data_IF_118075990756
#
_entry.id   IF_118075990756
#
_cell.length_a   1.000
_cell.length_b   1.000
_cell.length_c   1.000
_cell.angle_alpha   90.00
_cell.angle_beta   90.00
_cell.angle_gamma   90.00
#
_symmetry.space_group_name_H-M   'P 1'
#
loop_
_entity.id
_entity.type
_entity.pdbx_description
1 polymer ?
#
# COMPACT_ATOMS: atom_id res chain seq x y z
N UNK A 1 14.90 38.09 3.29
CA UNK A 1 15.78 37.38 3.28
C UNK A 1 15.78 36.56 1.49
N UNK A 2 17.09 36.81 0.75
CA UNK A 2 16.86 36.07 -0.44
C UNK A 2 16.71 34.59 -0.29
N UNK A 3 15.84 34.23 -1.24
CA UNK A 3 15.27 33.47 -1.51
C UNK A 3 16.48 32.25 -1.60
N UNK A 4 16.80 31.41 -0.82
CA UNK A 4 18.19 30.85 -1.17
C UNK A 4 17.75 29.42 -1.69
N UNK A 5 18.21 29.23 -3.15
CA UNK A 5 17.44 27.71 -3.72
C UNK A 5 18.24 26.90 -2.96
N UNK A 6 16.84 25.48 -3.39
CA UNK A 6 16.98 24.28 -3.11
C UNK A 6 18.52 23.44 -2.68
N UNK A 7 19.16 23.58 -4.34
CA UNK A 7 20.25 23.49 -4.90
C UNK A 7 21.53 23.94 -3.78
N UNK A 8 21.44 25.88 -3.66
CA UNK A 8 22.35 25.86 -3.18
C UNK A 8 22.57 25.47 -1.42
N UNK A 9 21.51 25.36 -0.84
CA UNK A 9 21.19 24.32 0.33
C UNK A 9 21.90 23.19 0.53
N UNK A 10 21.26 22.46 -0.40
CA UNK A 10 21.93 20.71 -0.62
C UNK A 10 23.32 20.92 -0.71
N UNK A 11 23.68 21.57 -1.60
CA UNK A 11 25.21 21.87 -2.35
C UNK A 11 26.11 22.31 -0.39
N UNK A 12 25.50 22.92 0.10
CA UNK A 12 25.98 23.67 1.55
C UNK A 12 26.55 22.30 2.95
N UNK A 13 25.52 21.05 2.31
CA UNK A 13 25.32 20.14 3.13
C UNK A 13 25.97 18.61 2.52
N UNK A 14 26.77 19.09 1.73
CA UNK A 14 27.11 17.97 0.62
C UNK A 14 28.93 18.14 0.59
N UNK A 15 30.19 17.38 0.94
CA UNK A 15 31.78 17.42 0.46
C UNK A 15 31.35 18.47 -1.15
N UNK A 16 32.38 18.93 -1.20
CA UNK A 16 32.71 19.94 -2.54
C UNK A 16 32.74 19.13 -3.92
N UNK A 17 33.74 17.87 -3.67
CA UNK A 17 33.50 17.14 -4.31
C UNK A 17 32.27 15.91 -5.14
N UNK A 18 31.56 16.00 -4.19
CA UNK A 18 29.73 15.60 -4.71
C UNK A 18 28.36 16.38 -4.97
N UNK A 19 29.20 18.19 -5.11
CA UNK A 19 27.87 18.71 -5.44
C UNK A 19 27.38 18.74 -6.96
N UNK A 20 28.90 18.62 -7.46
CA UNK A 20 28.82 18.60 -9.04
C UNK A 20 28.10 17.33 -9.58
N UNK A 21 28.29 16.32 -8.96
CA UNK A 21 27.45 14.92 -9.09
C UNK A 21 25.62 15.12 -8.67
N UNK A 22 25.67 15.38 -7.42
CA UNK A 22 24.57 15.84 -7.19
C UNK A 22 23.73 16.43 -8.10
N UNK A 23 24.17 17.91 -8.40
CA UNK A 23 23.36 18.94 -9.55
C UNK A 23 23.09 18.29 -10.79
N UNK A 24 23.91 17.47 -11.31
CA UNK A 24 23.69 16.47 -12.51
C UNK A 24 22.82 15.72 -12.62
N UNK A 25 22.98 14.74 -11.53
CA UNK A 25 21.27 13.71 -11.20
C UNK A 25 20.59 14.32 -10.86
N UNK A 26 20.19 15.46 -10.26
CA UNK A 26 18.96 16.77 -10.07
C UNK A 26 18.41 17.56 -11.45
N UNK A 27 18.94 17.30 -12.47
CA UNK A 27 18.79 17.46 -13.82
C UNK A 27 18.63 16.34 -14.59
N UNK A 28 18.42 15.17 -13.86
CA UNK A 28 17.76 13.74 -14.95
C UNK A 28 16.72 13.23 -14.55
N UNK A 29 16.30 12.98 -15.17
CA UNK A 29 14.38 11.94 -14.91
C UNK A 29 15.39 10.26 -14.00
N UNK A 30 14.92 10.66 -12.85
CA UNK A 30 15.19 9.13 -12.14
C UNK A 30 14.84 7.94 -13.39
N UNK A 31 15.32 6.62 -13.07
CA UNK A 31 14.74 5.45 -13.77
C UNK A 31 13.43 5.28 -13.03
N UNK A 32 12.61 4.59 -13.98
CA UNK A 32 11.22 4.15 -13.41
C UNK A 32 11.76 2.53 -12.91
N UNK A 33 10.64 2.38 -11.56
CA UNK A 33 11.37 1.23 -10.99
C UNK A 33 9.74 0.72 -10.67
N UNK A 34 10.18 -0.67 -10.50
CA UNK A 34 8.25 -1.38 -10.22
C UNK A 34 8.66 -2.50 -9.00
N UNK A 35 7.68 -2.66 -8.40
CA UNK A 35 7.80 -3.35 -7.26
C UNK A 35 6.68 -4.70 -7.39
N UNK A 36 6.91 -6.05 -7.37
CA UNK A 36 6.02 -6.89 -7.35
C UNK A 36 5.78 -6.70 -6.89
N UNK A 37 4.05 -7.72 -6.60
CA UNK A 37 3.74 -8.10 -5.82
C UNK A 37 3.54 -9.28 -4.84
N UNK A 38 4.34 -9.58 -3.97
CA UNK A 38 4.90 -11.11 -3.74
C UNK A 38 3.78 -12.47 -3.52
N UNK A 39 2.71 -11.90 -2.29
CA UNK A 39 1.50 -12.33 -2.31
C UNK A 39 0.95 -12.97 -4.10
N UNK A 40 0.57 -12.18 -5.09
CA UNK A 40 0.16 -12.53 -6.47
C UNK A 40 1.07 -13.55 -6.95
N UNK A 41 2.20 -13.13 -6.92
CA UNK A 41 3.37 -13.63 -7.93
C UNK A 41 4.55 -13.64 -7.38
N UNK A 42 5.33 -15.14 -7.55
CA UNK A 42 6.30 -15.39 -6.84
C UNK A 42 7.27 -14.18 -8.25
N UNK A 43 8.32 -13.41 -7.57
CA UNK A 43 9.45 -12.75 -8.11
C UNK A 43 10.18 -12.88 -9.46
N UNK A 44 10.51 -14.98 -8.83
CA UNK A 44 11.41 -15.61 -10.41
C UNK A 44 10.02 -15.60 -11.50
N UNK A 45 8.84 -15.90 -11.05
CA UNK A 45 7.89 -16.36 -12.09
C UNK A 45 7.74 -14.74 -12.86
N UNK A 46 7.21 -13.95 -12.34
CA UNK A 46 7.37 -12.76 -12.51
C UNK A 46 8.29 -12.15 -13.74
N UNK A 47 9.51 -12.33 -13.28
CA UNK A 47 10.95 -11.62 -14.25
C UNK A 47 10.59 -12.56 -15.07
N UNK A 48 10.69 -13.92 -15.15
CA UNK A 48 10.63 -14.78 -16.09
C UNK A 48 9.58 -14.66 -17.32
N UNK A 49 8.16 -14.00 -17.04
CA UNK A 49 7.23 -13.83 -17.15
C UNK A 49 6.97 -12.45 -18.50
N UNK A 50 7.73 -11.77 -17.94
CA UNK A 50 8.01 -10.13 -18.62
C UNK A 50 9.44 -10.18 -19.61
N UNK A 51 10.27 -11.09 -19.07
CA UNK A 51 11.72 -11.80 -19.88
C UNK A 51 11.01 -12.16 -21.44
N UNK A 52 9.62 -12.88 -21.57
CA UNK A 52 9.64 -13.64 -22.09
C UNK A 52 9.12 -12.59 -23.30
N UNK A 53 8.45 -11.71 -22.95
CA UNK A 53 7.67 -10.20 -23.38
C UNK A 53 8.56 -9.16 -24.11
N UNK A 54 10.01 -9.84 -23.19
CA UNK A 54 11.12 -8.41 -23.91
C UNK A 54 11.50 -7.49 -23.17
N UNK A 55 10.61 -7.24 -21.90
CA UNK A 55 11.51 -6.31 -20.87
C UNK A 55 12.75 -6.73 -20.49
N UNK A 56 13.20 -5.28 -20.42
CA UNK A 56 14.94 -5.70 -19.27
C UNK A 56 14.87 -5.28 -17.88
N UNK A 57 14.90 -5.69 -16.84
CA UNK A 57 14.84 -5.21 -15.86
C UNK A 57 16.27 -5.39 -15.08
N UNK A 58 16.35 -4.70 -13.91
CA UNK A 58 17.82 -4.75 -13.69
C UNK A 58 17.33 -4.61 -11.93
N UNK A 59 17.98 -5.30 -11.06
CA UNK A 59 17.83 -5.62 -9.97
C UNK A 59 18.22 -4.35 -9.23
N UNK A 60 17.14 -3.73 -7.85
CA UNK A 60 17.92 -3.11 -6.87
C UNK A 60 18.40 -3.66 -5.96
N UNK A 61 18.62 -2.22 -4.94
CA UNK A 61 19.24 -3.33 -3.75
C UNK A 61 17.73 -4.14 -2.56
N UNK A 62 16.70 -4.16 -2.89
CA UNK A 62 15.37 -4.64 -2.69
C UNK A 62 14.71 -6.18 -3.78
N UNK A 63 14.70 -7.00 -3.49
CA UNK A 63 14.65 -8.16 -4.19
C UNK A 63 13.59 -8.37 -4.70
N UNK A 64 12.50 -7.73 -4.48
CA UNK A 64 11.28 -7.38 -5.12
C UNK A 64 11.20 -6.31 -6.09
N UNK A 65 11.95 -5.58 -5.85
CA UNK A 65 12.26 -3.96 -6.40
C UNK A 65 12.94 -4.37 -8.17
N UNK A 66 12.58 -3.34 -9.18
CA UNK A 66 13.49 -4.08 -10.83
C UNK A 66 13.73 -2.21 -10.71
N UNK A 67 14.28 -1.80 -11.78
CA UNK A 67 14.77 -0.82 -12.69
C UNK A 67 14.22 -0.98 -13.74
N UNK A 68 13.38 -0.46 -14.32
CA UNK A 68 12.66 -0.90 -16.17
C UNK A 68 13.36 -0.18 -16.97
N UNK A 69 14.71 -1.08 -17.28
CA UNK A 69 15.66 -0.35 -18.28
C UNK A 69 15.29 -0.15 -19.98
N UNK A 70 14.20 -1.29 -20.41
CA UNK A 70 13.66 -1.39 -21.54
C UNK A 70 12.25 -2.24 -21.40
N UNK A 71 11.32 -1.49 -22.30
CA UNK A 71 9.88 -1.66 -21.93
C UNK A 71 9.61 -1.68 -22.95
N UNK A 72 8.85 -2.98 -23.82
CA UNK A 72 8.81 -2.60 -25.52
C UNK A 72 7.20 -3.19 -25.87
N UNK A 73 6.02 -2.75 -25.01
CA UNK A 73 4.85 -2.83 -25.27
C UNK A 73 4.29 -1.61 -25.62
N UNK A 74 3.63 -1.74 -27.09
CA UNK A 74 3.04 -0.33 -27.07
C UNK A 74 2.07 0.79 -26.35
N UNK A 75 1.81 0.05 -25.26
CA UNK A 75 1.49 0.87 -23.96
C UNK A 75 2.27 1.28 -22.75
N UNK A 76 2.02 1.98 -21.96
CA UNK A 76 2.78 2.76 -20.85
C UNK A 76 2.70 1.47 -20.03
N UNK A 77 3.46 1.44 -19.12
CA UNK A 77 3.91 0.68 -17.28
C UNK A 77 2.35 0.72 -16.66
N UNK A 78 1.89 1.94 -16.34
CA UNK A 78 0.60 1.82 -16.21
C UNK A 78 -0.22 1.62 -16.79
N UNK A 79 -0.74 1.09 -18.14
CA UNK A 79 -1.85 0.90 -18.75
C UNK A 79 -1.51 -0.76 -19.07
N UNK A 80 -0.42 -1.23 -18.62
CA UNK A 80 -0.12 -2.54 -18.77
C UNK A 80 -1.26 -3.75 -17.87
N UNK A 81 -1.18 -4.67 -18.81
CA UNK A 81 -2.48 -5.86 -18.30
C UNK A 81 -1.66 -6.49 -17.06
N UNK A 82 -0.16 -6.75 -16.76
CA UNK A 82 0.25 -7.19 -15.67
C UNK A 82 0.11 -5.66 -14.38
N UNK A 83 0.17 -4.71 -14.76
CA UNK A 83 0.01 -3.39 -14.17
C UNK A 83 -1.64 -3.45 -13.92
N UNK A 84 -2.24 -3.51 -14.12
CA UNK A 84 -3.62 -3.78 -13.82
C UNK A 84 -4.24 -4.91 -13.66
N UNK A 85 -3.66 -5.66 -13.43
CA UNK A 85 -3.60 -7.02 -12.66
C UNK A 85 -2.99 -6.95 -11.17
N UNK A 86 -2.66 -5.70 -11.20
CA UNK A 86 -1.61 -5.70 -10.07
C UNK A 86 -0.64 -6.81 -9.20
N UNK A 87 0.28 -7.08 -10.58
CA UNK A 87 1.19 -8.44 -10.24
C UNK A 87 2.17 -7.56 -9.60
N UNK A 88 2.51 -5.61 -10.44
CA UNK A 88 3.29 -4.89 -9.90
C UNK A 88 3.25 -3.21 -9.49
N UNK A 89 3.37 -2.48 -8.91
CA UNK A 89 3.17 -1.53 -9.13
C UNK A 89 4.24 -0.47 -9.41
N UNK A 90 4.10 0.85 -9.80
CA UNK A 90 5.15 1.60 -10.44
C UNK A 90 4.93 2.34 -8.39
N UNK A 91 6.71 2.54 -8.30
CA UNK A 91 6.93 3.06 -7.46
C UNK A 91 8.31 4.20 -7.51
N UNK A 92 8.44 4.70 -6.81
CA UNK A 92 10.10 5.26 -6.60
C UNK A 92 10.77 4.49 -5.80
N UNK A 93 11.82 4.52 -6.18
CA UNK A 93 13.17 3.14 -5.36
C UNK A 93 12.93 3.75 -4.05
N UNK A 94 13.71 5.20 -3.74
CA UNK A 94 13.16 5.95 -2.46
C UNK A 94 12.27 5.65 -1.83
N UNK A 95 11.04 5.65 -2.12
CA UNK A 95 9.72 5.65 -1.30
C UNK A 95 9.42 4.48 -1.20
N UNK A 96 10.20 3.15 -1.68
CA UNK A 96 9.81 1.83 -1.21
C UNK A 96 10.83 1.32 0.22
N UNK A 97 11.82 2.03 0.48
CA UNK A 97 12.69 1.63 1.55
C UNK A 97 12.48 1.75 3.09
N UNK A 98 11.32 2.32 3.65
CA UNK A 98 11.17 2.43 4.52
C UNK A 98 10.70 1.37 5.32
N UNK A 99 9.23 1.16 4.65
CA UNK A 99 8.34 -0.33 4.71
C UNK A 99 9.45 -1.51 5.10
N UNK A 100 10.40 -1.93 4.39
CA UNK A 100 11.34 -3.31 5.13
C UNK A 100 12.33 -2.78 5.75
N UNK A 101 12.38 -1.58 6.29
CA UNK A 101 12.90 -1.50 7.92
C UNK A 101 12.29 -2.46 9.26
N UNK A 102 10.81 -1.56 8.69
CA UNK A 102 9.99 -2.30 9.89
C UNK A 102 10.02 -4.39 9.50
N UNK A 103 10.55 -5.04 9.25
CA UNK A 103 10.51 -6.69 9.09
C UNK A 103 9.40 -7.03 9.31
N UNK A 104 8.02 -6.33 8.78
CA UNK A 104 6.73 -6.67 9.00
C UNK A 104 6.15 -8.25 8.91
N UNK A 105 5.97 -8.81 9.96
CA UNK A 105 5.44 -10.40 10.04
C UNK A 105 4.17 -10.58 9.99
N UNK A 106 3.52 -11.75 9.36
CA UNK A 106 2.29 -12.08 9.02
C UNK A 106 0.96 -11.70 9.96
N UNK A 107 1.70 -12.15 11.60
CA UNK A 107 0.77 -12.17 13.15
C UNK A 107 1.13 -10.49 13.66
N UNK A 108 1.45 -9.89 13.03
CA UNK A 108 1.46 -8.22 13.43
C UNK A 108 0.72 -7.79 12.91
N UNK A 109 0.16 -6.83 14.04
CA UNK A 109 -0.61 -5.54 13.71
C UNK A 109 0.09 -4.39 13.50
N UNK A 110 0.25 -3.47 12.69
CA UNK A 110 1.25 -2.49 12.00
C UNK A 110 0.62 -0.85 11.73
N UNK A 111 0.79 -0.29 12.47
CA UNK A 111 0.33 1.03 12.06
C UNK A 111 0.79 1.97 11.03
N UNK A 112 0.54 2.29 9.36
CA UNK A 112 1.01 3.13 8.49
C UNK A 112 0.15 4.46 9.07
N UNK A 113 0.74 5.41 9.53
CA UNK A 113 0.29 6.59 10.19
C UNK A 113 -0.19 7.39 9.40
N UNK A 114 0.81 7.81 8.56
CA UNK A 114 0.51 8.89 7.12
C UNK A 114 0.80 8.35 5.96
N UNK A 115 -0.33 7.18 5.71
CA UNK A 115 -0.35 6.52 4.83
C UNK A 115 -0.37 6.75 3.25
N UNK A 116 -1.76 8.06 3.04
CA UNK A 116 -1.53 7.85 1.60
C UNK A 116 -0.24 8.34 1.07
N UNK A 117 -0.12 7.81 -0.18
CA UNK A 117 -1.76 7.23 -1.45
C UNK A 117 -1.94 5.79 -1.04
N UNK A 118 -1.04 5.16 -0.62
CA UNK A 118 -1.09 3.86 0.04
C UNK A 118 0.34 2.73 -0.18
N UNK A 119 1.02 3.62 -1.03
CA UNK A 119 2.20 2.41 -1.74
C UNK A 119 2.81 1.85 -0.67
N UNK A 120 3.21 2.52 0.40
CA UNK A 120 4.23 2.04 1.74
C UNK A 120 2.98 0.65 2.52
N UNK A 121 1.77 1.43 2.52
CA UNK A 121 0.60 0.19 3.23
C UNK A 121 0.54 -1.34 2.64
N UNK A 122 0.77 -1.10 1.21
CA UNK A 122 0.62 -2.33 -0.05
C UNK A 122 1.70 -3.26 0.40
N UNK A 123 2.81 -2.42 0.76
CA UNK A 123 4.14 -3.27 0.89
C UNK A 123 4.94 -3.98 2.08
N UNK A 124 3.59 -3.25 2.86
CA UNK A 124 3.55 -4.03 4.40
C UNK A 124 2.66 -4.96 4.62
N UNK A 125 1.32 -5.04 3.69
CA UNK A 125 0.19 -5.77 3.77
C UNK A 125 0.68 -6.85 3.04
N UNK A 126 1.40 -6.89 2.08
CA UNK A 126 2.55 -7.80 0.71
C UNK A 126 3.02 -9.23 1.81
N UNK A 127 3.44 -8.84 3.61
CA UNK A 127 3.78 -9.43 3.53
C UNK A 127 3.24 -10.32 4.79
N UNK A 128 1.52 -9.94 4.59
CA UNK A 128 0.81 -10.76 5.19
C UNK A 128 0.57 -10.31 6.28
N UNK A 129 1.26 -9.22 7.29
CA UNK A 129 0.67 -7.96 8.17
C UNK A 129 -0.35 -7.61 8.28
N UNK A 130 -1.24 -7.43 9.69
CA UNK A 130 -2.28 -6.83 9.58
C UNK A 130 -1.80 -5.37 9.57
N UNK A 131 -2.95 -4.29 8.38
CA UNK A 131 -2.44 -3.20 8.26
C UNK A 131 -3.27 -2.11 8.88
N UNK A 132 -3.33 -0.93 9.72
CA UNK A 132 -4.14 -0.10 9.51
C UNK A 132 -3.53 0.68 9.20
N UNK A 133 -4.16 1.75 8.37
CA UNK A 133 -3.48 2.42 7.26
C UNK A 133 -4.38 4.04 7.58
N UNK A 134 -3.77 5.06 8.20
CA UNK A 134 -4.05 6.20 8.76
C UNK A 134 -4.47 6.92 7.43
N UNK A 135 -5.20 8.09 7.47
CA UNK A 135 -5.04 9.62 6.75
C UNK A 135 -6.10 10.55 7.23
N UNK A 136 -5.80 11.28 7.53
CA UNK A 136 -6.88 12.08 8.50
C UNK A 136 -7.72 12.95 7.31
N UNK A 137 -6.78 13.46 6.07
CA UNK A 137 -7.43 14.22 5.51
C UNK A 137 -8.22 13.81 4.34
N UNK A 138 -9.40 13.60 4.12
CA UNK A 138 -10.56 13.18 3.00
C UNK A 138 -10.30 12.97 1.97
N UNK A 139 -9.48 14.03 0.83
CA UNK A 139 -9.07 13.63 -0.45
C UNK A 139 -8.30 12.54 -0.36
N UNK A 140 -6.98 13.12 0.32
CA UNK A 140 -5.94 11.75 0.43
C UNK A 140 -6.69 9.94 0.87
N UNK A 141 -8.01 10.27 1.58
CA UNK A 141 -7.92 8.89 2.15
C UNK A 141 -8.87 8.25 1.02
N UNK A 142 -9.43 9.12 0.30
CA UNK A 142 -10.60 8.35 -0.82
C UNK A 142 -9.34 7.67 -2.11
N UNK A 143 -7.87 8.52 -2.01
CA UNK A 143 -6.96 8.11 -3.45
C UNK A 143 -6.71 6.93 -2.33
N UNK A 144 -6.26 6.66 -0.87
CA UNK A 144 -6.17 5.54 -0.21
C UNK A 144 -6.75 4.29 -0.30
N UNK A 145 -7.74 4.59 0.21
CA UNK A 145 -9.13 3.95 0.14
C UNK A 145 -9.25 3.09 -1.70
N UNK A 146 -9.08 4.04 -2.59
CA UNK A 146 -8.64 3.36 -3.86
C UNK A 146 -7.97 2.63 -3.92
N UNK A 147 -6.82 3.07 -3.77
CA UNK A 147 -5.70 2.11 -3.78
C UNK A 147 -5.86 0.59 -3.60
N UNK A 148 -6.12 0.62 -2.09
CA UNK A 148 -6.12 -0.76 -1.69
C UNK A 148 -7.18 -1.41 -1.63
N UNK A 149 -7.97 -1.13 -2.06
CA UNK A 149 -9.40 -1.91 -3.03
C UNK A 149 -8.87 -2.56 -4.33
N UNK A 150 -8.25 -1.88 -4.70
CA UNK A 150 -7.39 -2.35 -6.54
C UNK A 150 -6.41 -3.20 -5.88
N UNK A 151 -5.46 -3.10 -5.12
CA UNK A 151 -4.61 -4.63 -4.55
C UNK A 151 -5.09 -4.89 -4.01
N UNK A 152 -6.53 -5.06 -3.47
CA UNK A 152 -6.89 -6.79 -2.69
C UNK A 152 -6.38 -7.33 -1.42
N UNK A 153 -5.69 -6.43 -0.67
CA UNK A 153 -4.84 -6.51 0.55
C UNK A 153 -5.89 -6.38 1.56
N UNK A 154 -6.61 -7.98 2.04
CA UNK A 154 -7.85 -8.11 2.93
C UNK A 154 -6.87 -7.67 4.35
N UNK A 155 -5.87 -7.73 4.57
CA UNK A 155 -5.55 -7.78 6.02
C UNK A 155 -4.98 -6.02 5.79
N UNK A 156 -5.59 -5.37 5.37
CA UNK A 156 -5.52 -3.79 5.90
C UNK A 156 -6.69 -3.07 6.34
N UNK A 157 -6.62 -1.81 6.97
CA UNK A 157 -8.37 -1.56 7.35
C UNK A 157 -7.66 0.47 7.46
N UNK A 158 -8.52 0.97 7.10
CA UNK A 158 -8.19 2.00 7.00
C UNK A 158 -9.13 3.35 8.36
N UNK A 159 -7.92 4.38 8.74
CA UNK A 159 -8.87 5.53 9.73
C UNK A 159 -8.46 6.55 9.54
N UNK A 160 -9.62 7.54 10.18
CA UNK A 160 -9.08 8.84 9.81
C UNK A 160 -8.76 9.41 11.23
N UNK A 161 -7.82 9.23 12.20
CA UNK A 161 -7.29 9.73 13.53
C UNK A 161 -6.74 10.52 13.00
N UNK A 162 -6.76 11.67 13.88
CA UNK A 162 -4.55 12.70 13.81
C UNK A 162 -3.89 11.61 14.31
N UNK A 163 -2.60 11.80 13.75
CA UNK A 163 -1.75 10.89 14.14
C UNK A 163 -0.81 11.16 15.48
N UNK A 164 -1.35 12.55 15.93
CA UNK A 164 -0.77 12.98 17.16
C UNK A 164 -1.60 12.20 18.64
N UNK A 165 -2.90 11.53 18.14
CA UNK A 165 -3.69 11.26 19.17
C UNK A 165 -3.33 9.46 19.46
N UNK A 166 -2.52 8.70 18.59
CA UNK A 166 -2.61 7.45 18.78
C UNK A 166 -1.91 7.17 19.88
N UNK A 167 -0.79 7.83 20.49
CA UNK A 167 -0.27 7.03 21.67
C UNK A 167 -1.74 7.40 22.91
N UNK A 168 -2.52 8.50 22.53
CA UNK A 168 -3.48 8.75 23.78
C UNK A 168 -4.30 7.80 23.64
N UNK A 169 -4.93 7.46 22.14
CA UNK A 169 -6.13 6.73 21.95
C UNK A 169 -5.62 5.03 22.10
N UNK A 170 -4.82 4.60 21.58
CA UNK A 170 -4.32 3.54 21.74
C UNK A 170 -3.17 2.86 22.52
N UNK A 171 -2.59 3.21 23.49
CA UNK A 171 -1.71 3.32 24.15
C UNK A 171 -0.49 1.55 24.02
N UNK A 172 0.05 0.93 23.63
CA UNK A 172 1.02 -0.15 23.38
C UNK A 172 0.12 -0.88 22.88
N UNK A 173 -0.50 -0.18 21.46
CA UNK A 173 -1.66 -1.20 20.78
C UNK A 173 -0.89 -1.90 19.80
N UNK A 174 -0.26 -1.36 18.99
CA UNK A 174 0.66 -1.42 17.69
C UNK A 174 2.18 -2.30 18.12
N UNK A 175 1.97 -3.52 17.04
CA UNK A 175 3.33 -4.30 17.23
C UNK A 175 4.84 -3.35 16.60
N UNK A 176 3.76 -3.03 15.63
CA UNK A 176 4.94 -2.19 14.90
C UNK A 176 4.70 -0.88 14.40
N UNK A 177 5.34 0.47 13.90
CA UNK A 177 4.67 1.73 13.50
C UNK A 177 5.21 2.04 11.92
N UNK A 178 4.96 2.68 11.15
CA UNK A 178 5.58 3.42 9.54
C UNK A 178 4.91 5.13 9.99
N UNK A 179 5.98 5.70 10.46
CA UNK A 179 5.66 7.04 10.36
C UNK A 179 6.72 7.89 9.26
N UNK A 180 5.83 7.58 8.02
CA UNK A 180 6.26 8.26 6.46
C UNK A 180 5.84 9.67 6.84
N UNK A 181 6.26 10.80 7.35
CA UNK A 181 5.75 11.94 7.99
C UNK A 181 5.41 12.69 6.72
N UNK A 182 4.09 13.73 7.34
CA UNK A 182 4.53 14.50 5.81
C UNK A 182 5.52 15.66 6.20
N UNK A 183 6.05 16.28 4.93
CA UNK A 183 7.43 16.90 5.03
C UNK A 183 7.26 18.15 3.92
N UNK A 184 8.34 18.74 3.97
CA UNK A 184 8.10 19.73 3.08
C UNK A 184 8.57 19.48 1.58
N UNK A 185 8.61 18.04 1.10
CA UNK A 185 8.66 17.38 0.14
C UNK A 185 9.86 17.94 -0.89
N UNK A 186 10.79 19.03 -0.45
CA UNK A 186 11.79 19.35 -1.68
C UNK A 186 11.84 18.45 -2.57
N UNK A 187 12.42 17.34 -2.38
CA UNK A 187 12.77 16.73 -3.38
C UNK A 187 11.67 15.91 -4.24
N UNK A 188 10.29 15.81 -4.26
CA UNK A 188 9.19 15.77 -5.10
C UNK A 188 8.62 17.06 -6.05
N UNK A 189 9.59 18.32 -5.41
CA UNK A 189 9.42 19.76 -6.57
C UNK A 189 10.01 19.26 -7.46
N UNK A 190 10.97 18.45 -8.02
CA UNK A 190 11.96 17.97 -9.12
C UNK A 190 10.83 17.32 -9.67
N UNK A 191 9.79 16.80 -9.50
CA UNK A 191 9.30 15.24 -10.33
C UNK A 191 8.22 16.68 -11.19
N UNK A 192 8.10 17.68 -10.63
CA UNK A 192 6.97 18.57 -10.99
C UNK A 192 7.44 19.78 -11.62
N UNK A 193 8.71 20.03 -11.96
CA UNK A 193 9.48 20.96 -12.68
C UNK A 193 9.65 22.51 -12.14
N UNK A 194 8.98 22.44 -10.79
CA UNK A 194 8.55 23.90 -10.42
C UNK A 194 10.10 24.36 -9.67
N UNK A 195 10.40 25.80 -9.60
CA UNK A 195 11.23 26.37 -9.02
C UNK A 195 11.10 25.85 -7.31
N UNK A 196 11.94 24.81 -6.76
CA UNK A 196 11.87 25.09 -5.08
C UNK A 196 11.87 26.07 -4.61
N UNK A 197 11.21 26.82 -3.66
CA UNK A 197 11.90 27.79 -3.16
C UNK A 197 11.58 27.12 -1.76
N UNK A 198 12.88 27.45 -0.93
CA UNK A 198 12.84 26.91 0.43
C UNK A 198 12.03 28.11 1.27
N UNK A 199 10.72 27.34 2.36
CA UNK A 199 9.95 28.05 2.80
C UNK A 199 10.77 27.43 4.41
N UNK A 200 11.37 28.12 4.84
CA UNK A 200 11.97 28.02 6.42
C UNK A 200 11.03 27.79 7.39
N UNK A 201 9.64 28.95 7.35
CA UNK A 201 8.38 28.41 8.57
C UNK A 201 7.57 27.27 8.15
N UNK A 202 7.67 27.00 6.85
CA UNK A 202 6.69 25.81 6.55
C UNK A 202 7.69 24.83 7.69
N UNK A 203 8.91 24.61 6.84
CA UNK A 203 9.73 23.40 7.26
C UNK A 203 9.87 22.86 8.82
N UNK A 204 9.97 24.73 9.63
CA UNK A 204 9.87 24.37 11.01
C UNK A 204 8.49 24.19 11.28
N UNK A 205 7.68 24.00 11.21
CA UNK A 205 5.91 23.84 11.44
C UNK A 205 5.84 22.61 10.96
N UNK A 206 6.28 21.94 9.79
CA UNK A 206 6.39 20.28 9.58
C UNK A 206 7.34 19.88 10.48
N UNK A 207 8.63 20.09 10.67
CA UNK A 207 8.93 19.29 12.09
C UNK A 207 8.39 19.31 13.63
N UNK A 208 7.53 20.28 13.68
CA UNK A 208 7.13 20.24 15.00
C UNK A 208 5.78 19.20 15.08
N UNK A 209 5.12 18.86 14.09
CA UNK A 209 4.16 18.06 13.42
C UNK A 209 4.78 16.74 13.54
N UNK A 210 5.97 16.57 12.79
CA UNK A 210 6.68 14.83 13.17
C UNK A 210 7.29 14.50 14.60
N UNK A 211 7.61 15.69 14.98
CA UNK A 211 8.10 15.46 16.26
C UNK A 211 6.82 14.93 17.46
N UNK A 212 5.74 15.67 17.24
CA UNK A 212 4.18 15.13 17.66
C UNK A 212 3.86 13.76 17.45
N UNK A 213 3.94 13.48 15.96
CA UNK A 213 3.54 12.01 15.18
C UNK A 213 4.71 11.25 15.83
N UNK A 214 5.80 11.19 15.83
CA UNK A 214 6.52 10.17 16.50
C UNK A 214 6.37 9.94 18.17
N UNK A 215 6.28 11.08 19.05
CA UNK A 215 5.57 11.08 20.51
C UNK A 215 4.94 9.96 20.07
N UNK A 216 4.14 10.54 19.64
CA UNK A 216 2.33 9.40 19.37
C UNK A 216 2.52 7.79 19.33
N UNK A 217 3.32 7.90 18.21
CA UNK A 217 3.74 6.57 17.84
C UNK A 217 4.88 5.95 18.80
N UNK A 218 5.82 6.07 19.57
CA UNK A 218 6.32 5.62 20.47
C UNK A 218 5.11 5.78 22.09
N UNK A 219 4.49 6.16 22.00
CA UNK A 219 3.56 6.05 23.25
C UNK A 219 2.13 4.44 22.48
N UNK A 220 1.88 4.50 21.14
CA UNK A 220 1.27 3.52 20.73
C UNK A 220 2.05 2.58 20.33
N UNK A 221 3.24 2.32 19.87
CA UNK A 221 4.08 1.02 20.21
C UNK A 221 4.11 0.16 21.30
N UNK A 222 4.27 -1.02 20.90
CA UNK A 222 4.69 -2.04 22.38
C UNK A 222 6.32 -1.99 22.14
N UNK A 223 6.56 -2.19 23.71
CA UNK A 223 7.79 -2.58 24.10
C UNK A 223 8.47 -3.20 23.23
N UNK A 224 9.79 -3.72 23.15
CA UNK A 224 10.55 -3.85 22.22
C UNK A 224 10.33 -4.17 20.53
N UNK A 225 9.37 -3.28 20.36
CA UNK A 225 9.17 -2.93 18.55
C UNK A 225 9.81 -1.68 18.51
N UNK A 226 9.93 -2.00 16.89
CA UNK A 226 10.01 -1.17 15.72
C UNK A 226 9.29 0.05 15.39
N UNK A 227 9.80 1.30 15.40
CA UNK A 227 9.00 2.40 14.93
C UNK A 227 10.01 3.04 13.41
N UNK A 228 9.24 3.46 12.25
CA UNK A 228 10.41 3.28 11.58
C UNK A 228 9.73 4.58 10.66
N UNK A 229 10.73 5.85 10.50
CA UNK A 229 10.87 7.40 10.72
C UNK A 229 11.52 7.44 9.18
N UNK A 230 10.21 8.01 7.95
CA UNK A 230 10.89 8.17 6.71
C UNK A 230 10.25 10.08 6.45
N UNK A 231 10.67 10.58 5.90
CA UNK A 231 10.52 11.68 4.85
C UNK A 231 11.16 11.85 3.21
N UNK A 232 10.86 12.36 2.38
CA UNK A 232 10.92 12.53 1.08
C UNK A 232 11.82 14.02 0.88
N UNK A 233 12.39 14.61 1.99
CA UNK A 233 13.47 15.61 1.66
C UNK A 233 14.95 15.45 2.74
N UNK A 234 15.83 15.92 2.54
CA UNK A 234 16.98 16.12 2.31
C UNK A 234 17.70 17.33 3.34
N UNK A 235 16.89 17.77 3.87
CA UNK A 235 16.80 19.13 4.78
C UNK A 235 17.45 18.31 6.35
N UNK A 236 17.82 18.87 6.90
CA UNK A 236 18.35 18.29 8.62
C UNK A 236 17.35 18.77 9.42
N UNK A 237 16.77 19.96 9.37
CA UNK A 237 15.23 20.72 10.31
C UNK A 237 14.21 19.20 10.54
N UNK A 238 14.03 18.31 9.30
CA UNK A 238 13.01 17.57 9.22
C UNK A 238 13.29 16.59 9.61
N UNK A 239 14.85 16.31 9.45
CA UNK A 239 15.34 14.62 9.47
C UNK A 239 16.53 14.53 10.87
N UNK A 240 17.49 14.92 10.81
CA UNK A 240 18.32 15.02 12.05
C UNK A 240 18.34 15.90 13.33
N UNK A 241 17.17 17.06 13.11
CA UNK A 241 16.98 17.76 14.74
C UNK A 241 15.51 17.14 14.57
N UNK A 242 14.92 16.33 14.06
CA UNK A 242 13.52 15.80 15.00
C UNK A 242 13.90 14.39 15.55
N UNK A 243 14.92 13.75 14.96
CA UNK A 243 15.65 12.66 15.93
C UNK A 243 16.15 12.67 16.93
N UNK A 244 16.93 13.53 16.97
CA UNK A 244 17.89 14.33 18.36
C UNK A 244 16.76 14.55 19.15
N UNK A 245 15.99 15.51 19.14
CA UNK A 245 14.89 15.90 19.78
C UNK A 245 14.24 14.74 20.46
N UNK A 246 13.85 13.77 19.06
CA UNK A 246 12.95 12.74 19.94
C UNK A 246 14.05 11.69 20.93
N UNK A 247 15.78 11.18 20.45
CA UNK A 247 16.56 10.45 21.44
C UNK A 247 16.70 11.06 22.44
N UNK A 248 16.84 12.43 22.51
CA UNK A 248 16.74 13.46 24.07
C UNK A 248 15.88 13.20 24.71
N UNK A 249 14.56 13.68 24.63
CA UNK A 249 13.64 13.96 25.00
C UNK A 249 13.22 11.64 25.82
N UNK A 250 12.82 11.17 24.98
CA UNK A 250 13.32 9.77 25.46
C UNK A 250 14.14 8.93 25.18
N UNK A 251 15.24 9.81 26.27
CA UNK A 251 16.23 8.85 26.54
C UNK A 251 15.94 7.88 27.89
N UNK A 252 16.68 6.57 27.32
CA UNK A 252 16.63 5.13 27.81
C UNK A 252 14.69 4.65 27.74
N UNK A 253 14.02 4.76 27.00
CA UNK A 253 12.96 4.76 26.00
C UNK A 253 12.85 3.94 24.93
N UNK A 254 13.50 4.53 23.93
CA UNK A 254 13.82 4.25 22.60
C UNK A 254 15.20 4.58 22.13
N UNK A 255 15.86 4.09 21.71
CA UNK A 255 17.41 3.72 20.68
C UNK A 255 16.98 4.12 19.40
N UNK A 256 17.76 4.64 19.15
CA UNK A 256 17.62 4.82 17.40
C UNK A 256 19.01 3.48 16.78
N UNK A 257 18.51 2.78 16.12
CA UNK A 257 19.44 1.76 15.61
C UNK A 257 19.99 1.85 14.42
N UNK A 258 19.26 2.70 13.55
CA UNK A 258 19.43 3.22 12.49
C UNK A 258 19.03 4.11 11.50
N UNK A 259 19.77 4.98 10.86
CA UNK A 259 19.78 6.49 9.68
C UNK A 259 20.29 6.19 8.89
N UNK A 260 19.64 6.95 7.85
CA UNK A 260 20.18 7.07 6.28
C UNK A 260 19.61 8.23 5.40
N UNK A 261 20.13 8.78 4.97
CA UNK A 261 19.61 9.79 3.97
C UNK A 261 20.06 9.08 2.74
N UNK A 262 19.25 9.14 2.03
CA UNK A 262 19.83 8.44 0.48
C UNK A 262 19.80 9.62 -0.36
N UNK A 263 20.29 10.19 -1.47
CA UNK A 263 21.03 10.43 -2.20
C UNK A 263 21.22 10.34 -3.87
N UNK A 264 20.89 10.61 -4.69
CA UNK A 264 20.55 10.68 -6.00
C UNK A 264 21.50 9.76 -6.69
N UNK A 265 22.91 10.98 -6.74
CA UNK A 265 24.41 10.28 -7.28
C UNK A 265 24.72 9.64 -6.37
N UNK A 266 24.27 8.64 -5.10
CA UNK A 266 25.09 7.64 -4.84
C UNK A 266 24.11 6.35 -4.43
N UNK A 267 22.83 7.03 -4.44
CA UNK A 267 21.88 5.75 -4.40
C UNK A 267 21.17 5.52 -5.35
N UNK A 268 21.22 6.47 -6.48
CA UNK A 268 20.41 5.88 -7.64
C UNK A 268 18.69 5.97 -7.43
N UNK A 269 18.40 6.97 -6.64
CA UNK A 269 16.98 6.91 -6.49
C UNK A 269 16.80 8.65 -5.62
N UNK A 270 15.47 8.99 -5.22
CA UNK A 270 15.16 10.25 -5.07
C UNK A 270 15.60 10.83 -3.52
N UNK A 271 15.65 12.01 -3.11
CA UNK A 271 15.90 12.23 -1.85
C UNK A 271 15.11 11.83 -0.92
N UNK A 272 15.86 11.13 -0.07
CA UNK A 272 14.81 9.96 0.90
C UNK A 272 15.54 10.39 2.28
N UNK A 273 15.13 10.26 3.49
CA UNK A 273 15.55 9.92 4.74
C UNK A 273 14.81 8.87 5.67
N UNK A 274 15.38 7.84 6.35
CA UNK A 274 15.06 7.31 6.88
C UNK A 274 16.07 6.88 8.31
N UNK A 275 14.82 6.82 9.30
CA UNK A 275 15.57 6.08 10.70
C UNK A 275 14.70 5.41 11.52
N UNK A 276 15.66 4.08 12.41
CA UNK A 276 14.78 3.11 12.93
C UNK A 276 14.85 3.51 14.21
N UNK A 277 13.67 3.05 14.91
CA UNK A 277 13.67 3.52 16.83
C UNK A 277 12.82 2.41 17.49
N UNK A 278 13.93 1.56 18.13
CA UNK A 278 13.01 0.67 19.15
C UNK A 278 13.16 1.13 20.40
N UNK A 279 11.54 0.53 21.08
CA UNK A 279 11.16 1.46 21.59
C UNK A 279 11.30 0.25 22.90
N UNK A 280 12.69 0.27 24.38
CA UNK A 280 13.26 -0.42 24.92
C UNK A 280 12.30 -0.46 26.60
N UNK A 281 11.41 0.54 26.74
CA UNK A 281 10.87 0.50 28.13
C UNK A 281 9.60 1.07 28.15
N UNK A 282 8.73 1.27 29.44
CA UNK A 282 7.50 1.36 29.43
C UNK A 282 7.57 3.11 30.04
N UNK A 283 8.44 3.46 30.86
CA UNK A 283 7.84 4.57 31.33
C UNK A 283 7.92 5.84 30.83
N UNK A 284 7.22 5.59 29.71
CA UNK A 284 6.85 7.24 28.97
C UNK A 284 5.36 7.64 29.56
N UNK A 285 4.53 6.52 30.69
CA UNK A 285 3.47 6.91 30.60
C UNK A 285 3.18 8.03 31.78
N UNK A 286 4.46 8.43 32.19
CA UNK A 286 4.20 9.48 33.92
C UNK A 286 4.06 10.99 33.08
N UNK A 287 4.17 11.19 31.66
CA UNK A 287 3.95 12.27 31.18
C UNK A 287 2.79 12.64 30.35
N UNK A 288 1.84 12.01 30.45
CA UNK A 288 0.42 11.94 30.34
C UNK A 288 -0.44 11.92 31.36
N UNK A 289 -1.07 13.46 31.40
CA UNK A 289 -1.70 13.44 32.54
C UNK A 289 -3.30 12.14 32.41
N UNK A 290 -3.31 11.29 33.46
CA UNK A 290 -4.12 10.22 32.93
C UNK A 290 -5.66 10.52 33.30
N UNK A 291 -5.70 11.26 31.91
CA UNK A 291 -7.66 11.17 32.06
C UNK A 291 -7.87 10.40 30.93
N UNK A 292 -8.43 9.02 31.58
CA UNK A 292 -8.88 8.22 30.63
C UNK A 292 -9.82 8.69 29.86
N UNK A 293 -9.66 8.75 28.59
CA UNK A 293 -10.82 9.05 27.94
C UNK A 293 -10.98 7.60 27.37
N UNK A 294 -12.21 7.14 28.10
CA UNK A 294 -12.95 6.09 27.72
C UNK A 294 -14.12 6.29 27.11
N UNK A 295 -14.22 7.24 26.73
CA UNK A 295 -15.24 7.39 25.51
C UNK A 295 -15.18 6.00 24.82
N UNK A 296 -15.72 4.86 24.86
CA UNK A 296 -16.27 4.16 23.46
C UNK A 296 -17.02 4.78 23.17
N UNK A 297 -16.56 5.24 21.74
CA UNK A 297 -17.08 5.74 20.41
C UNK A 297 -18.20 4.56 20.24
N UNK A 298 -19.57 4.89 20.13
CA UNK A 298 -20.43 3.80 20.02
C UNK A 298 -19.65 3.51 18.58
N UNK A 299 -18.81 2.26 18.18
CA UNK A 299 -19.39 2.28 16.73
C UNK A 299 -20.26 2.08 16.19
N UNK A 300 -20.86 2.28 15.30
CA UNK A 300 -22.05 1.88 14.64
C UNK A 300 -21.66 0.98 13.93
N UNK A 301 -21.59 -0.11 13.99
CA UNK A 301 -21.23 -1.37 13.36
C UNK A 301 -22.43 -1.21 12.24
N UNK A 302 -21.96 -1.12 11.11
CA UNK A 302 -23.19 -1.17 10.36
C UNK A 302 -23.94 -2.67 10.08
N UNK A 303 -25.12 -2.86 10.47
CA UNK A 303 -25.99 -3.95 10.51
C UNK A 303 -25.11 -5.24 9.28
N UNK A 304 -24.30 -5.89 9.98
CA UNK A 304 -23.13 -7.28 9.42
C UNK A 304 -24.26 -8.13 9.59
N UNK A 305 -25.00 -8.65 8.23
CA UNK A 305 -25.31 -9.87 8.18
C UNK A 305 -24.13 -10.96 8.59
N UNK A 306 -23.46 -11.28 9.39
CA UNK A 306 -22.61 -12.75 9.38
C UNK A 306 -23.46 -13.87 10.22
N UNK A 307 -23.44 -14.66 9.04
CA UNK A 307 -24.34 -16.07 9.40
C UNK A 307 -23.54 -17.61 8.96
N UNK A 308 -23.65 -18.32 9.44
CA UNK A 308 -22.83 -19.32 9.07
C UNK A 308 -23.47 -20.08 8.16
N UNK A 309 -25.19 -19.57 7.65
CA UNK A 309 -25.92 -19.75 5.72
C UNK A 309 -25.04 -19.14 4.98
N UNK A 310 -25.06 -17.80 5.37
CA UNK A 310 -24.00 -17.11 3.85
C UNK A 310 -22.65 -17.66 4.18
N UNK A 311 -22.14 -17.84 5.10
CA UNK A 311 -20.63 -18.62 5.17
C UNK A 311 -20.32 -19.25 3.64
N UNK A 312 -21.80 -20.43 4.50
CA UNK A 312 -22.11 -21.67 3.85
C UNK A 312 -22.59 -21.55 2.26
N UNK A 313 -23.67 -20.76 2.20
CA UNK A 313 -23.68 -20.23 0.59
C UNK A 313 -22.90 -20.03 -0.41
N UNK A 314 -22.05 -18.73 0.68
CA UNK A 314 -20.75 -18.36 -0.30
C UNK A 314 -19.88 -18.81 -0.90
N UNK A 315 -19.13 -20.24 -0.14
CA UNK A 315 -18.14 -21.14 -0.26
C UNK A 315 -18.98 -22.15 -1.20
N UNK A 316 -19.76 -22.53 -1.57
CA UNK A 316 -20.59 -23.24 -2.12
C UNK A 316 -20.82 -22.76 -3.40
N UNK A 317 -21.15 -21.27 -3.53
CA UNK A 317 -21.37 -20.95 -4.79
C UNK A 317 -19.69 -20.92 -5.47
N UNK A 318 -18.72 -20.69 -4.72
CA UNK A 318 -17.40 -20.41 -4.88
C UNK A 318 -16.77 -21.49 -5.68
N UNK A 319 -17.40 -22.98 -5.09
CA UNK A 319 -16.98 -24.09 -5.17
C UNK A 319 -17.52 -24.82 -6.56
N UNK A 320 -18.71 -24.37 -6.62
CA UNK A 320 -19.50 -24.63 -7.50
C UNK A 320 -19.32 -24.24 -9.12
N UNK A 321 -19.21 -22.20 -9.18
CA UNK A 321 -18.81 -22.03 -10.14
C UNK A 321 -17.18 -21.81 -10.68
N UNK A 322 -16.31 -21.87 -9.74
CA UNK A 322 -14.88 -21.63 -9.57
C UNK A 322 -14.23 -22.76 -9.10
N UNK A 323 -14.62 -23.75 -8.60
CA UNK A 323 -14.00 -24.80 -8.40
C UNK A 323 -12.93 -24.44 -6.84
N UNK A 324 -13.43 -23.55 -6.42
CA UNK A 324 -12.42 -22.67 -5.58
C UNK A 324 -13.11 -23.43 -4.03
N UNK A 325 -12.30 -24.07 -3.51
CA UNK A 325 -12.37 -24.67 -2.19
C UNK A 325 -11.70 -24.43 -0.85
N UNK A 326 -10.35 -24.05 -1.33
CA UNK A 326 -9.55 -23.53 -0.45
C UNK A 326 -9.77 -22.16 -0.30
N UNK A 327 -10.05 -21.43 0.65
CA UNK A 327 -9.82 -19.51 1.19
C UNK A 327 -9.14 -19.41 1.90
N UNK A 328 -8.99 -18.47 2.40
CA UNK A 328 -7.87 -18.12 3.53
C UNK A 328 -9.02 -18.09 5.05
N UNK A 329 -8.05 -18.90 5.45
CA UNK A 329 -8.51 -19.70 6.89
C UNK A 329 -9.44 -18.23 7.90
N UNK A 330 -8.71 -17.62 7.70
CA UNK A 330 -9.74 -16.64 8.47
C UNK A 330 -10.15 -15.12 7.17
N UNK A 331 -11.17 -15.69 6.61
CA UNK A 331 -11.93 -14.91 5.94
C UNK A 331 -13.18 -14.93 6.30
N UNK A 332 -13.80 -13.99 6.05
CA UNK A 332 -15.16 -13.74 6.24
C UNK A 332 -16.01 -13.10 5.37
N UNK A 333 -17.36 -13.45 5.06
CA UNK A 333 -18.18 -12.79 4.50
C UNK A 333 -19.22 -12.39 5.05
N UNK A 334 -19.77 -11.35 4.52
CA UNK A 334 -20.90 -10.36 5.06
C UNK A 334 -21.72 -9.98 4.10
N UNK A 335 -22.58 -9.76 4.53
CA UNK A 335 -23.81 -8.90 3.67
C UNK A 335 -24.56 -7.26 4.03
N UNK A 336 -24.79 -6.82 3.15
CA UNK A 336 -25.52 -5.55 3.41
C UNK A 336 -26.99 -6.38 2.15
N UNK A 337 -27.85 -5.33 2.12
CA UNK A 337 -28.93 -5.12 1.11
C UNK A 337 -28.49 -5.41 -0.21
N UNK A 338 -27.30 -5.05 -0.29
CA UNK A 338 -27.27 -5.10 -1.95
C UNK A 338 -25.51 -5.68 -2.47
N UNK A 339 -25.35 -6.19 -1.66
CA UNK A 339 -23.83 -6.72 -1.70
C UNK A 339 -23.47 -7.59 -1.07
N UNK A 340 -22.51 -8.62 -1.08
CA UNK A 340 -21.68 -9.23 -0.08
C UNK A 340 -20.32 -8.90 -0.39
N UNK A 341 -19.76 -9.39 0.82
CA UNK A 341 -18.27 -8.68 0.74
C UNK A 341 -17.23 -10.01 1.69
N UNK A 342 -15.92 -10.09 1.36
CA UNK A 342 -15.08 -10.40 2.05
C UNK A 342 -14.45 -9.32 2.70
N UNK A 343 -13.97 -9.93 3.74
CA UNK A 343 -13.27 -9.23 5.72
C UNK A 343 -12.91 -10.37 5.58
N UNK A 344 -11.38 -9.98 6.56
CA UNK A 344 -10.91 -11.45 7.74
C UNK A 344 -11.80 -11.47 9.48
N UNK A 345 -11.76 -12.59 10.27
CA UNK A 345 -11.71 -12.00 11.41
C UNK A 345 -10.43 -11.59 12.61
N UNK A 346 -9.51 -11.01 11.85
CA UNK A 346 -8.43 -9.89 12.38
C UNK A 346 -9.55 -8.70 12.46
N UNK A 347 -9.78 -8.15 10.87
CA UNK A 347 -10.66 -6.53 10.74
C UNK A 347 -12.09 -6.66 12.08
N UNK A 348 -12.68 -7.56 12.44
CA UNK A 348 -13.81 -7.58 12.75
C UNK A 348 -13.17 -7.78 14.63
N UNK A 349 -12.24 -8.44 15.09
CA UNK A 349 -11.69 -8.15 16.17
C UNK A 349 -10.78 -6.62 16.41
N UNK A 350 -10.55 -6.39 15.47
CA UNK A 350 -9.95 -4.81 15.82
C UNK A 350 -10.86 -3.55 15.95
N UNK A 351 -11.90 -3.99 14.60
CA UNK A 351 -13.18 -2.66 14.57
C UNK A 351 -13.82 -2.56 15.55
N UNK A 352 -13.92 -4.11 16.95
CA UNK A 352 -14.49 -3.46 17.99
C UNK A 352 -13.69 -2.35 18.62
N UNK A 353 -12.49 -2.47 18.67
CA UNK A 353 -11.26 -1.67 19.13
C UNK A 353 -10.91 -0.35 18.75
N UNK A 354 -10.79 -0.23 17.28
CA UNK A 354 -10.32 1.05 16.74
C UNK A 354 -11.74 1.31 15.92
N UNK A 355 -11.62 2.89 15.47
CA UNK A 355 -12.75 3.06 15.04
C UNK A 355 -12.27 3.17 13.65
N UNK A 356 -12.04 2.17 12.79
CA UNK A 356 -12.16 2.26 11.36
C UNK A 356 -12.94 2.39 9.83
N UNK A 357 -12.47 3.48 9.59
CA UNK A 357 -13.19 3.16 8.24
C UNK A 357 -12.84 2.20 7.17
N UNK A 358 -14.19 2.24 6.40
CA UNK A 358 -14.33 0.55 5.50
C UNK A 358 -13.05 0.54 4.65
N UNK A 359 -12.42 -0.92 4.94
CA UNK A 359 -11.80 -1.75 4.24
C UNK A 359 -12.92 -3.00 3.77
N UNK A 360 -13.27 -2.76 2.66
CA UNK A 360 -14.64 -4.03 2.74
C UNK A 360 -14.10 -4.84 0.93
N UNK A 361 -13.98 -5.86 0.90
CA UNK A 361 -13.91 -5.96 -0.73
C UNK A 361 -15.11 -6.80 -1.23
N UNK A 362 -15.84 -6.07 -2.06
CA UNK A 362 -17.18 -6.44 -2.66
C UNK A 362 -16.87 -7.37 -3.31
N UNK A 363 -17.90 -8.94 -3.26
CA UNK A 363 -17.05 -9.89 -4.21
C UNK A 363 -18.23 -10.34 -5.10
N UNK A 364 -19.65 -9.66 -4.64
CA UNK A 364 -21.11 -9.95 -5.14
C UNK A 364 -21.85 -8.69 -5.20
N UNK A 365 -22.50 -8.01 -6.35
CA UNK A 365 -23.64 -7.00 -6.11
C UNK A 365 -24.87 -8.64 -5.86
N UNK A 366 -26.02 -7.90 -5.23
CA UNK A 366 -27.35 -8.65 -5.12
C UNK A 366 -28.22 -7.94 -6.03
N UNK A 367 -28.85 -8.69 -6.71
CA UNK A 367 -29.62 -8.23 -7.41
C UNK A 367 -31.26 -8.01 -7.05
N UNK A 368 -32.12 -7.61 -7.65
CA UNK A 368 -33.32 -7.66 -6.60
C UNK A 368 -34.30 -8.90 -6.46
N UNK A 369 -33.65 -9.94 -7.60
CA UNK A 369 -33.99 -11.34 -7.70
C UNK A 369 -33.34 -12.18 -6.52
N UNK A 370 -32.71 -11.62 -6.21
CA UNK A 370 -31.71 -12.26 -4.88
C UNK A 370 -30.43 -12.88 -5.81
N UNK A 371 -30.24 -12.55 -7.12
CA UNK A 371 -29.36 -13.29 -8.14
C UNK A 371 -27.81 -12.29 -7.83
N UNK A 372 -26.47 -13.23 -7.77
CA UNK A 372 -25.32 -13.10 -6.98
C UNK A 372 -24.82 -12.56 -7.91
N UNK A 373 -24.00 -11.50 -8.60
CA UNK A 373 -23.68 -11.34 -9.44
C UNK A 373 -22.05 -10.82 -9.06
N UNK A 374 -21.05 -11.17 -9.99
CA UNK A 374 -19.94 -11.55 -9.43
C UNK A 374 -19.26 -9.72 -10.00
N UNK A 375 -18.56 -8.74 -9.14
CA UNK A 375 -18.03 -7.75 -9.39
C UNK A 375 -16.31 -8.07 -9.62
N UNK A 376 -15.67 -7.55 -9.96
CA UNK A 376 -14.14 -7.53 -10.42
C UNK A 376 -13.65 -7.73 -9.47
N UNK A 377 -13.82 -7.47 -8.64
CA UNK A 377 -12.92 -7.96 -7.08
C UNK A 377 -12.74 -9.42 -7.33
N UNK A 378 -13.72 -10.09 -7.13
CA UNK A 378 -13.54 -11.62 -7.19
C UNK A 378 -12.31 -12.39 -7.68
N UNK A 379 -11.97 -11.93 -9.12
CA UNK A 379 -10.68 -12.38 -9.77
C UNK A 379 -9.54 -12.24 -9.14
N UNK A 380 -9.29 -11.00 -8.35
CA UNK A 380 -8.04 -10.85 -7.85
C UNK A 380 -7.73 -12.04 -6.33
N UNK A 381 -9.06 -12.09 -5.62
CA UNK A 381 -8.90 -13.35 -4.34
C UNK A 381 -8.54 -14.48 -5.10
N UNK A 382 -9.67 -15.17 -6.46
CA UNK A 382 -9.54 -15.60 -6.82
C UNK A 382 -8.73 -16.90 -7.92
N UNK A 383 -8.50 -15.68 -8.59
CA UNK A 383 -7.20 -16.02 -10.43
C UNK A 383 -6.68 -17.09 -10.34
N UNK A 384 -6.31 -16.85 -9.02
CA UNK A 384 -4.99 -18.32 -9.04
C UNK A 384 -5.11 -19.55 -8.14
N UNK A 385 -6.95 -19.10 -7.91
CA UNK A 385 -7.22 -20.44 -6.83
C UNK A 385 -8.24 -21.33 -7.72
N UNK A 386 -9.34 -20.45 -9.20
CA UNK A 386 -9.74 -21.37 -9.92
C UNK A 386 -9.66 -22.08 -10.90
N UNK A 387 -10.12 -23.16 -10.94
CA UNK A 387 -9.80 -23.61 -12.09
C UNK A 387 -10.95 -24.08 -13.01
N UNK A 388 -12.52 -23.62 -12.85
CA UNK A 388 -13.46 -23.26 -13.97
C UNK A 388 -13.80 -22.03 -13.97
N UNK A 389 -14.55 -22.21 -15.13
CA UNK A 389 -15.00 -20.84 -15.98
C UNK A 389 -13.92 -19.73 -15.95
N UNK A 390 -12.64 -20.64 -16.41
CA UNK A 390 -11.27 -19.95 -16.42
C UNK A 390 -11.16 -19.82 -18.13
N UNK A 391 -10.57 -18.44 -18.51
CA UNK A 391 -10.15 -18.23 -20.21
C UNK A 391 -9.00 -17.92 -19.93
N UNK A 392 -7.48 -18.66 -20.48
CA UNK A 392 -6.01 -18.13 -20.54
C UNK A 392 -6.43 -17.41 -22.04
N UNK A 393 -5.69 -15.95 -21.74
CA UNK A 393 -5.37 -14.95 -22.69
C UNK A 393 -4.14 -15.13 -23.37
N UNK A 394 -3.76 -15.03 -25.00
CA UNK A 394 -2.48 -14.30 -24.65
C UNK A 394 -2.55 -13.18 -24.47
N UNK A 395 -0.94 -12.47 -24.70
CA UNK A 395 -0.10 -11.21 -24.04
C UNK A 395 -0.80 -10.09 -24.97
N UNK A 396 -1.24 -10.46 -26.20
CA UNK A 396 -1.98 -9.09 -27.35
C UNK A 396 -3.47 -9.40 -26.60
N UNK A 397 -4.30 -10.34 -26.40
CA UNK A 397 -5.78 -10.74 -25.67
C UNK A 397 -5.74 -9.72 -24.46
N UNK A 398 -4.67 -9.94 -23.44
CA UNK A 398 -5.17 -9.74 -22.32
C UNK A 398 -4.19 -7.86 -22.50
N UNK A 399 -3.37 -7.44 -23.49
CA UNK A 399 -3.41 -6.15 -23.34
C UNK A 399 -4.37 -5.42 -23.58
N UNK A 400 -5.08 -5.97 -25.12
CA UNK A 400 -6.26 -4.95 -26.14
C UNK A 400 -7.76 -4.85 -24.47
N UNK A 401 -7.08 -5.72 -23.73
CA UNK A 401 -8.76 -6.65 -22.93
C UNK A 401 -7.87 -5.32 -21.81
N UNK A 402 -6.97 -4.94 -21.40
CA UNK A 402 -6.43 -3.91 -20.45
C UNK A 402 -6.56 -2.38 -21.13
N UNK A 403 -6.22 -2.12 -22.50
CA UNK A 403 -6.98 -0.92 -23.42
C UNK A 403 -8.61 -0.86 -23.26
N UNK A 404 -9.37 -1.76 -22.32
CA UNK A 404 -10.79 -1.53 -22.43
C UNK A 404 -11.68 -2.03 -23.29
N UNK A 405 -10.84 -2.90 -24.40
CA UNK A 405 -11.95 -3.34 -25.85
C UNK A 405 -12.13 -4.44 -25.17
N UNK A 406 -13.23 -5.37 -26.12
CA UNK A 406 -14.40 -6.47 -25.80
C UNK A 406 -13.31 -7.28 -26.50
N UNK A 407 -13.29 -8.13 -26.48
CA UNK A 407 -12.28 -9.39 -27.42
C UNK A 407 -13.57 -10.53 -27.63
N UNK A 408 -13.26 -10.53 -28.94
CA UNK A 408 -13.58 -11.48 -29.86
C UNK A 408 -13.18 -13.00 -29.44
N UNK A 409 -14.23 -13.77 -29.15
CA UNK A 409 -13.86 -14.98 -28.74
C UNK A 409 -14.49 -16.03 -29.54
N UNK A 410 -13.87 -17.82 -29.68
CA UNK A 410 -14.41 -18.79 -30.30
C UNK A 410 -15.48 -19.04 -29.58
N UNK A 411 -16.54 -19.52 -30.68
CA UNK A 411 -18.00 -19.86 -30.33
C UNK A 411 -18.43 -21.11 -29.33
N UNK A 412 -17.15 -21.64 -29.15
CA UNK A 412 -17.15 -23.11 -28.17
C UNK A 412 -16.92 -22.99 -26.46
N UNK A 413 -17.01 -22.04 -26.06
CA UNK A 413 -16.71 -21.74 -24.67
C UNK A 413 -17.72 -21.98 -24.05
N UNK A 414 -17.86 -22.59 -23.04
CA UNK A 414 -18.79 -22.85 -22.37
C UNK A 414 -18.70 -22.26 -21.18
N UNK A 415 -19.85 -22.06 -20.48
CA UNK A 415 -19.65 -20.97 -19.48
C UNK A 415 -20.78 -22.06 -18.47
N UNK A 416 -20.39 -21.87 -17.16
CA UNK A 416 -22.02 -21.55 -16.20
C UNK A 416 -22.71 -20.40 -16.26
N UNK A 417 -23.57 -20.83 -14.86
CA UNK A 417 -24.98 -20.11 -15.23
C UNK A 417 -25.03 -18.64 -15.31
N UNK A 418 -24.02 -17.92 -15.22
CA UNK A 418 -23.67 -16.33 -14.84
C UNK A 418 -22.89 -15.71 -16.09
N UNK A 419 -22.40 -16.54 -17.49
CA UNK A 419 -21.66 -16.33 -18.51
C UNK A 419 -20.83 -15.47 -17.95
N UNK A 420 -20.22 -15.88 -16.29
CA UNK A 420 -18.82 -14.91 -16.09
C UNK A 420 -17.72 -15.58 -16.53
N UNK A 421 -16.82 -14.93 -16.57
CA UNK A 421 -15.38 -15.67 -16.77
C UNK A 421 -13.72 -15.27 -16.07
N UNK A 422 -13.73 -15.74 -15.58
CA UNK A 422 -12.18 -15.55 -14.86
C UNK A 422 -11.14 -15.47 -16.04
N UNK A 423 -10.29 -14.18 -16.63
CA UNK A 423 -9.44 -14.42 -17.29
C UNK A 423 -7.97 -14.38 -16.69
N UNK A 424 -7.38 -15.47 -17.03
CA UNK A 424 -6.07 -15.94 -16.66
C UNK A 424 -5.00 -15.54 -17.93
N UNK A 425 -3.61 -15.04 -17.62
CA UNK A 425 -2.37 -15.44 -18.44
C UNK A 425 -1.26 -15.83 -17.74
N UNK A 426 -0.95 -17.05 -18.29
CA UNK A 426 0.10 -17.89 -18.01
C UNK A 426 -0.01 -18.39 -16.60
N UNK A 427 -0.77 -18.91 -16.23
CA UNK A 427 -1.57 -19.44 -14.88
C UNK A 427 -2.39 -17.81 -13.46
N UNK A 428 -1.86 -17.03 -14.16
CA UNK A 428 -2.39 -15.92 -13.31
C UNK A 428 -3.53 -15.13 -13.38
N UNK A 429 -4.37 -15.20 -12.30
CA UNK A 429 -5.92 -14.10 -13.03
C UNK A 429 -5.01 -12.95 -12.53
N UNK A 430 -6.29 -12.43 -13.92
CA UNK A 430 -5.95 -11.07 -13.62
C UNK A 430 -7.36 -9.97 -14.42
N UNK A 431 -8.12 -10.81 -14.47
CA UNK A 431 -10.03 -10.12 -14.71
C UNK A 431 -10.52 -10.59 -14.31
N UNK A 432 -11.72 -10.26 -14.55
CA UNK A 432 -13.12 -11.03 -15.02
C UNK A 432 -13.65 -10.24 -16.10
N UNK A 433 -14.86 -11.11 -16.71
CA UNK A 433 -15.60 -10.88 -18.09
C UNK A 433 -16.71 -11.39 -18.03
N UNK A 434 -17.58 -10.68 -18.74
CA UNK A 434 -18.93 -11.44 -18.65
C UNK A 434 -18.62 -11.80 -20.16
N UNK A 435 -19.25 -13.20 -20.73
CA UNK A 435 -19.37 -13.38 -22.01
C UNK A 435 -20.96 -12.92 -22.41
N UNK A 436 -20.83 -12.42 -23.50
CA UNK A 436 -22.02 -11.84 -24.25
C UNK A 436 -21.88 -12.16 -26.02
N UNK A 437 -22.54 -13.17 -26.22
CA UNK A 437 -22.85 -14.05 -27.72
C UNK A 437 -21.05 -14.44 -27.85
N UNK A 438 -20.42 -13.82 -29.09
CA UNK A 438 -19.34 -14.52 -29.16
C UNK A 438 -18.04 -13.20 -28.69
N UNK A 439 -18.38 -12.10 -27.73
CA UNK A 439 -17.73 -11.09 -27.07
C UNK A 439 -17.38 -11.37 -25.28
N UNK A 440 -16.71 -11.17 -25.21
CA UNK A 440 -16.11 -10.96 -23.70
C UNK A 440 -16.26 -9.67 -23.58
N UNK A 441 -17.06 -9.14 -22.98
CA UNK A 441 -17.44 -7.89 -22.09
C UNK A 441 -16.27 -6.94 -21.44
N UNK A 442 -15.42 -6.13 -21.55
CA UNK A 442 -14.98 -5.86 -21.08
C UNK A 442 -15.51 -5.14 -19.70
N UNK A 443 -14.96 -5.56 -18.13
CA UNK A 443 -15.70 -5.19 -16.91
C UNK A 443 -14.20 -4.20 -16.01
N UNK A 444 -13.33 -3.71 -16.78
CA UNK A 444 -12.30 -3.00 -15.97
C UNK A 444 -12.87 -1.46 -15.71
N UNK A 445 -13.05 -1.16 -14.71
CA UNK A 445 -13.28 -0.02 -14.18
C UNK A 445 -12.50 1.08 -14.60
#
# INVERSE_FOLDING_TARGET
MPKISYLDHIAKLLPDQEVEAFQSCYLQKLPKTIKVVTSKIPTKDFIKIVGDMGWELEQTIQSDVFYVRKFTDSATLGQHFLHQGWFFYIQELSASMSAPLLDAQRWEIILDMCAAPGGKTIQLADTGAFVISNEPLNPRRKALIYNINRTWMINTAVTNIDGSRFGQEYPEFFDKILVDAPCSGEWMSYKTGGPISRNEWLIKSLARIQIKLLESAIDACKVWWKIVYSTCTLNEIENEEVISTITEKYKGVVELEFNKKYRPHRDHCGGFFVAVFRKTDRDVINHVSTNKITQKIPLKIPDFNISDKLQSQVKLYLTEQFDVSKIPSNSLFYSTINSIYLTTTDYLTLHSKLSLDKVWIPLFDVGRDGKRIPVHSLWNILGNLASKNVLELSDQQSQAYAEKKDLKITPNIQTTIDNFLLLKRKNYGFSLSKKVGDFLKNKLS
#
